data_IF_342704996155
#
_entry.id   IF_342704996155
#
_cell.length_a   1.000
_cell.length_b   1.000
_cell.length_c   1.000
_cell.angle_alpha   90.00
_cell.angle_beta   90.00
_cell.angle_gamma   90.00
#
_symmetry.space_group_name_H-M   'P 1'
#
loop_
_entity.id
_entity.type
_entity.pdbx_description
1 polymer ?
#
# COMPACT_ATOMS: atom_id res chain seq x y z
N UNK A 1 15.59 0.05 -19.07
CA UNK A 1 15.62 1.20 -17.96
C UNK A 1 14.75 2.00 -18.52
N UNK A 2 14.74 2.86 -19.26
CA UNK A 2 13.85 3.68 -20.13
C UNK A 2 12.15 3.03 -20.63
N UNK A 3 12.00 1.97 -21.18
CA UNK A 3 10.96 1.43 -22.04
C UNK A 3 10.19 1.75 -20.80
N UNK A 4 9.76 1.66 -19.22
CA UNK A 4 9.00 1.05 -18.52
C UNK A 4 8.52 2.73 -18.41
N UNK A 5 8.97 3.90 -17.92
CA UNK A 5 8.49 5.38 -17.84
C UNK A 5 7.86 5.59 -19.38
N UNK A 6 8.21 4.75 -20.33
CA UNK A 6 7.97 5.56 -21.83
C UNK A 6 6.57 5.16 -21.77
N UNK A 7 6.09 3.32 -21.52
CA UNK A 7 4.78 2.80 -21.62
C UNK A 7 4.00 3.05 -20.13
N UNK A 8 3.67 3.74 -19.53
CA UNK A 8 3.79 4.50 -18.08
C UNK A 8 2.92 6.11 -18.73
N UNK A 9 3.91 6.33 -19.33
CA UNK A 9 3.90 7.64 -19.98
C UNK A 9 2.67 7.58 -21.22
N UNK A 10 2.83 6.58 -21.92
CA UNK A 10 2.08 6.14 -23.12
C UNK A 10 0.50 5.89 -22.89
N UNK A 11 0.54 5.08 -21.54
CA UNK A 11 -0.95 4.78 -20.81
C UNK A 11 -1.48 6.04 -20.28
N UNK A 12 -0.74 7.00 -19.80
CA UNK A 12 -1.36 8.21 -18.71
C UNK A 12 -1.54 8.91 -20.37
N UNK A 13 -1.02 8.95 -21.05
CA UNK A 13 -0.92 9.88 -22.01
C UNK A 13 -2.63 9.27 -23.51
N UNK A 14 -2.81 8.36 -23.25
CA UNK A 14 -3.99 7.36 -23.79
C UNK A 14 -4.98 7.26 -23.10
N UNK A 15 -4.88 7.29 -21.81
CA UNK A 15 -6.18 6.95 -20.54
C UNK A 15 -6.35 7.87 -19.11
N UNK A 16 -5.57 8.55 -19.36
CA UNK A 16 -5.23 10.22 -18.41
C UNK A 16 -4.84 9.23 -16.96
N UNK A 17 -4.63 9.72 -16.29
CA UNK A 17 -4.01 9.47 -14.95
C UNK A 17 -4.97 8.17 -14.42
N UNK A 18 -3.96 7.19 -13.84
CA UNK A 18 -4.51 5.77 -13.03
C UNK A 18 -5.22 6.38 -11.81
N UNK A 19 -6.45 5.48 -11.62
CA UNK A 19 -7.15 5.75 -10.55
C UNK A 19 -6.40 5.23 -9.11
N UNK A 20 -6.51 3.80 -9.34
CA UNK A 20 -5.48 3.51 -8.03
C UNK A 20 -3.78 3.25 -8.18
N UNK A 21 -3.06 3.51 -7.08
CA UNK A 21 -2.25 2.74 -6.99
C UNK A 21 -2.23 2.34 -5.87
N UNK A 22 -1.28 1.05 -5.91
CA UNK A 22 -1.15 0.10 -4.93
C UNK A 22 0.41 -0.50 -5.07
N UNK A 23 0.57 -0.67 -3.51
CA UNK A 23 1.61 -1.08 -2.86
C UNK A 23 1.69 -2.62 -2.46
N UNK A 24 1.87 -3.80 -2.83
CA UNK A 24 1.58 -4.79 -2.22
C UNK A 24 2.98 -5.52 -1.77
N UNK A 25 3.33 -5.68 -0.82
CA UNK A 25 4.53 -6.36 0.04
C UNK A 25 4.49 -7.64 0.59
N UNK A 26 5.11 -8.23 -0.14
CA UNK A 26 5.01 -9.97 0.40
C UNK A 26 5.27 -9.64 2.05
N UNK A 27 4.12 -10.97 2.70
CA UNK A 27 4.72 -11.32 4.22
C UNK A 27 4.96 -12.78 4.01
N UNK A 28 6.07 -12.43 4.82
CA UNK A 28 7.29 -14.04 5.26
C UNK A 28 5.75 -14.83 6.57
N UNK A 29 4.80 -14.24 6.87
CA UNK A 29 4.35 -15.19 7.81
C UNK A 29 3.26 -15.73 7.21
N UNK A 30 3.12 -15.94 5.47
CA UNK A 30 2.00 -16.64 4.73
C UNK A 30 2.50 -17.90 4.89
N UNK A 31 1.12 -18.93 5.38
CA UNK A 31 1.11 -20.04 5.51
C UNK A 31 1.60 -20.93 4.58
N UNK A 32 1.53 -20.50 3.38
CA UNK A 32 2.03 -21.25 2.21
C UNK A 32 4.03 -21.20 2.19
N UNK A 33 4.54 -20.12 2.85
CA UNK A 33 6.08 -19.99 3.11
C UNK A 33 6.08 -20.39 4.46
N UNK A 34 5.45 -20.39 5.80
CA UNK A 34 5.91 -21.52 6.46
C UNK A 34 5.56 -22.76 6.54
N UNK A 35 4.90 -23.26 5.41
CA UNK A 35 4.46 -24.65 5.45
C UNK A 35 5.79 -25.97 4.45
N UNK A 36 6.59 -24.58 3.87
CA UNK A 36 7.61 -25.08 2.84
C UNK A 36 8.94 -24.83 3.59
N UNK A 37 9.38 -24.45 4.57
CA UNK A 37 10.45 -24.17 5.59
C UNK A 37 10.71 -25.39 6.49
N UNK A 38 12.07 -26.01 5.98
CA UNK A 38 12.37 -26.73 6.81
C UNK A 38 12.67 -26.61 8.56
N UNK A 39 12.44 -27.68 9.39
CA UNK A 39 12.64 -27.29 11.09
C UNK A 39 14.30 -26.17 10.79
N UNK A 40 14.32 -25.40 11.41
CA UNK A 40 15.13 -24.43 11.70
C UNK A 40 15.44 -23.20 10.84
N UNK A 41 15.18 -23.75 9.40
CA UNK A 41 15.15 -22.27 8.40
C UNK A 41 14.17 -21.22 8.44
N UNK A 42 14.92 -20.19 8.06
CA UNK A 42 13.99 -19.13 8.26
C UNK A 42 13.34 -18.61 7.07
N UNK A 43 12.66 -17.24 6.65
CA UNK A 43 12.32 -17.27 5.15
C UNK A 43 13.19 -16.66 4.95
N UNK A 44 13.60 -15.42 5.24
CA UNK A 44 14.91 -14.55 4.75
C UNK A 44 16.17 -16.08 3.99
N UNK A 45 16.26 -17.60 4.48
CA UNK A 45 17.21 -18.14 4.14
C UNK A 45 17.00 -18.91 2.26
N UNK A 46 15.53 -18.64 2.07
CA UNK A 46 14.92 -18.89 1.23
C UNK A 46 14.12 -18.42 0.54
N UNK A 47 14.92 -17.76 -0.35
CA UNK A 47 14.38 -16.60 -1.50
C UNK A 47 13.19 -17.31 -2.32
N UNK A 48 13.83 -18.41 -3.23
CA UNK A 48 12.90 -18.85 -4.08
C UNK A 48 11.27 -19.29 -3.59
N UNK A 49 11.47 -19.87 -2.11
CA UNK A 49 10.13 -19.91 -1.64
C UNK A 49 9.11 -18.81 -1.66
N UNK A 50 9.70 -17.19 -1.29
CA UNK A 50 9.48 -16.18 -0.82
C UNK A 50 8.88 -15.88 -2.41
N UNK A 51 9.91 -15.58 -3.17
CA UNK A 51 9.44 -15.53 -5.07
C UNK A 51 8.53 -16.29 -5.47
N UNK A 52 8.04 -17.54 -5.23
CA UNK A 52 7.28 -18.49 -5.55
C UNK A 52 5.57 -17.90 -5.25
N UNK A 53 5.75 -18.04 -3.88
CA UNK A 53 4.31 -17.85 -3.24
C UNK A 53 4.11 -16.30 -3.53
N UNK A 54 5.15 -15.17 -3.43
CA UNK A 54 4.90 -14.19 -3.35
C UNK A 54 4.05 -14.00 -5.14
N UNK A 55 4.65 -14.89 -5.93
CA UNK A 55 4.34 -14.44 -7.82
C UNK A 55 2.68 -15.20 -7.24
N UNK A 56 2.47 -16.15 -6.84
CA UNK A 56 1.03 -16.36 -6.82
C UNK A 56 0.12 -15.31 -6.00
N UNK A 57 0.79 -14.89 -4.80
CA UNK A 57 -0.12 -14.01 -4.01
C UNK A 57 -0.67 -12.54 -5.56
N UNK A 58 0.36 -12.52 -5.83
CA UNK A 58 0.35 -11.10 -7.04
C UNK A 58 -0.43 -11.80 -8.08
N UNK A 59 -0.54 -12.76 -8.69
CA UNK A 59 -1.65 -13.10 -9.34
C UNK A 59 -2.60 -13.18 -9.45
N UNK A 60 -2.80 -13.83 -7.90
CA UNK A 60 -4.51 -14.01 -7.50
C UNK A 60 -4.85 -12.38 -6.87
N UNK A 61 -3.73 -11.52 -6.68
CA UNK A 61 -3.99 -9.50 -6.59
C UNK A 61 -4.28 -9.37 -8.23
N UNK A 62 -3.94 -9.59 -8.89
CA UNK A 62 -4.23 -9.40 -10.22
C UNK A 62 -5.76 -9.66 -10.62
N UNK A 63 -6.18 -11.00 -10.51
CA UNK A 63 -7.27 -11.68 -10.43
C UNK A 63 -8.54 -10.72 -9.59
N UNK A 64 -8.08 -10.75 -8.96
CA UNK A 64 -9.19 -9.80 -8.04
C UNK A 64 -9.43 -8.65 -8.19
N UNK A 65 -8.10 -7.45 -8.44
CA UNK A 65 -7.97 -6.49 -9.32
C UNK A 65 -9.23 -6.10 -10.48
N UNK A 66 -8.93 -7.33 -11.90
CA UNK A 66 -8.92 -7.26 -12.77
C UNK A 66 -10.34 -8.25 -13.03
N UNK A 67 -10.14 -9.10 -12.69
CA UNK A 67 -11.58 -10.16 -12.73
C UNK A 67 -12.41 -10.09 -12.41
N UNK A 68 -12.28 -10.35 -11.00
CA UNK A 68 -13.99 -10.26 -10.03
C UNK A 68 -13.74 -8.80 -10.08
N UNK A 69 -13.18 -8.13 -10.65
CA UNK A 69 -13.69 -6.22 -10.48
C UNK A 69 -14.52 -5.57 -9.63
N UNK A 70 -13.83 -5.54 -8.38
CA UNK A 70 -13.73 -5.41 -7.17
C UNK A 70 -13.52 -3.72 -6.80
N UNK A 71 -13.26 -2.85 -7.91
CA UNK A 71 -13.65 -1.81 -7.91
C UNK A 71 -14.24 -1.35 -9.38
N UNK A 72 -14.86 -2.29 -9.90
CA UNK A 72 -15.43 -1.95 -10.99
C UNK A 72 -14.60 -2.43 -12.28
N UNK A 73 -15.13 -2.02 -13.29
CA UNK A 73 -14.52 -3.02 -14.56
C UNK A 73 -12.93 -1.86 -14.60
N UNK A 74 -11.79 -2.84 -14.71
CA UNK A 74 -10.71 -2.41 -15.01
C UNK A 74 -10.49 -2.14 -16.24
N UNK A 75 -10.35 -0.71 -17.04
CA UNK A 75 -9.78 -0.42 -18.60
C UNK A 75 -8.72 -0.93 -18.90
N UNK A 76 -7.62 -0.65 -18.46
CA UNK A 76 -6.19 -1.40 -17.73
C UNK A 76 -5.36 -1.34 -16.86
N UNK A 77 -4.43 -1.71 -16.97
CA UNK A 77 -3.20 -2.27 -15.59
C UNK A 77 -1.88 -1.91 -15.99
N UNK A 78 -1.05 -1.64 -15.10
CA UNK A 78 0.57 -1.64 -15.52
C UNK A 78 1.01 -1.90 -13.66
N UNK A 79 1.76 -3.12 -13.73
CA UNK A 79 2.57 -3.39 -12.56
C UNK A 79 3.89 -3.77 -12.65
N UNK A 80 4.39 -3.45 -11.90
CA UNK A 80 6.22 -3.95 -11.72
C UNK A 80 6.63 -4.56 -10.43
N UNK A 81 7.48 -5.74 -10.52
CA UNK A 81 8.08 -6.34 -9.21
C UNK A 81 9.42 -6.15 -9.03
N UNK A 82 9.81 -5.13 -7.91
CA UNK A 82 10.77 -4.87 -7.27
C UNK A 82 11.60 -6.51 -6.47
N UNK A 83 12.87 -6.35 -6.85
CA UNK A 83 13.00 -7.12 -5.80
C UNK A 83 14.45 -6.25 -5.14
N UNK A 84 14.37 -6.14 -3.99
CA UNK A 84 15.27 -4.74 -3.06
C UNK A 84 16.63 -6.17 -2.54
N UNK A 85 17.77 -6.43 -2.81
CA UNK A 85 18.82 -7.29 -2.33
C UNK A 85 19.03 -7.53 -1.03
N UNK A 86 17.56 -6.55 -0.16
CA UNK A 86 17.79 -7.21 1.46
C UNK A 86 16.58 -6.86 1.61
N UNK A 87 15.47 -6.99 0.88
CA UNK A 87 14.14 -5.89 1.68
C UNK A 87 12.97 -6.96 0.68
N UNK A 88 11.65 -7.47 1.28
CA UNK A 88 10.93 -8.27 0.88
C UNK A 88 10.55 -7.79 -0.63
N UNK A 89 9.75 -8.97 -1.40
CA UNK A 89 9.67 -8.54 -2.70
C UNK A 89 8.05 -7.63 -2.46
N UNK A 90 8.06 -6.89 -3.56
CA UNK A 90 7.06 -5.96 -3.51
C UNK A 90 6.71 -5.68 -4.74
N UNK A 91 5.56 -5.21 -4.77
CA UNK A 91 4.82 -4.52 -6.59
C UNK A 91 3.99 -2.85 -6.31
N UNK A 92 4.99 -2.60 -7.83
CA UNK A 92 3.79 -1.32 -7.86
C UNK A 92 2.84 -1.37 -9.11
N UNK A 93 1.68 -1.35 -8.70
CA UNK A 93 0.03 -1.93 -9.22
C UNK A 93 -0.77 -0.37 -9.70
N UNK A 94 -0.67 -0.50 -10.82
CA UNK A 94 -1.37 1.31 -11.36
C UNK A 94 -3.00 0.17 -11.85
N UNK A 95 -4.01 0.68 -11.73
CA UNK A 95 -5.12 0.49 -11.84
C UNK A 95 -5.70 1.80 -13.24
N UNK A 96 -6.24 1.44 -14.28
CA UNK A 96 -7.25 2.32 -14.68
C UNK A 96 -8.65 2.06 -14.49
N UNK A 97 -9.90 2.35 -14.07
CA UNK A 97 -11.47 2.28 -14.39
C UNK A 97 -11.73 2.70 -15.71
N UNK A 98 -13.22 1.62 -15.94
CA UNK A 98 -13.62 2.44 -17.23
C UNK A 98 -14.75 3.21 -16.85
N UNK A 99 -15.33 3.46 -15.09
CA UNK A 99 -15.61 3.93 -14.62
C UNK A 99 -14.77 4.74 -13.82
N UNK A 100 -14.33 6.21 -13.87
CA UNK A 100 -13.09 6.82 -13.07
C UNK A 100 -13.62 6.80 -11.57
N UNK A 101 -12.96 6.57 -10.28
CA UNK A 101 -13.33 6.90 -9.15
C UNK A 101 -13.51 8.40 -8.59
N UNK A 102 -14.70 8.53 -8.29
CA UNK A 102 -14.64 9.47 -7.80
C UNK A 102 -14.25 10.56 -6.24
N UNK A 103 -14.24 11.28 -6.36
CA UNK A 103 -13.47 11.75 -4.80
C UNK A 103 -14.15 11.39 -3.58
N UNK A 104 -15.52 11.36 -4.12
CA UNK A 104 -16.41 10.71 -2.48
C UNK A 104 -16.86 9.42 -2.74
N UNK A 105 -16.45 8.64 -3.70
CA UNK A 105 -16.41 7.18 -3.77
C UNK A 105 -14.74 6.73 -3.32
N UNK A 106 -13.83 7.72 -2.50
CA UNK A 106 -12.64 7.23 -2.24
C UNK A 106 -12.81 6.61 -0.97
N UNK A 107 -13.63 7.23 0.29
CA UNK A 107 -13.77 6.31 1.67
C UNK A 107 -14.37 5.01 1.49
N UNK A 108 -15.34 4.67 0.61
CA UNK A 108 -15.61 3.45 0.61
C UNK A 108 -14.81 1.90 0.10
N UNK A 109 -13.28 2.69 0.12
CA UNK A 109 -12.35 1.92 -0.99
C UNK A 109 -11.52 1.84 -0.01
N UNK A 110 -11.35 2.94 0.18
CA UNK A 110 -9.48 3.16 0.96
C UNK A 110 -9.89 4.07 2.54
N UNK A 111 -9.22 3.31 3.76
CA UNK A 111 -9.37 3.79 4.96
C UNK A 111 -7.90 4.18 5.38
N UNK A 112 -7.54 4.78 6.23
CA UNK A 112 -6.70 5.39 6.68
C UNK A 112 -7.27 5.44 8.09
N UNK A 113 -7.44 4.87 9.09
CA UNK A 113 -7.81 4.68 10.11
C UNK A 113 -8.11 3.07 11.00
N UNK A 114 -7.37 3.00 12.12
CA UNK A 114 -7.86 2.20 12.96
C UNK A 114 -9.05 1.57 13.13
N UNK A 115 -9.35 0.27 12.72
CA UNK A 115 -10.35 -0.49 12.78
C UNK A 115 -11.34 -0.60 14.03
N UNK A 116 -12.46 -1.16 14.41
CA UNK A 116 -12.73 -1.38 15.67
C UNK A 116 -12.55 -2.24 16.43
N UNK A 117 -11.87 -2.72 17.74
CA UNK A 117 -11.45 -4.47 18.03
C UNK A 117 -12.24 -5.10 18.63
N UNK A 118 -13.53 -4.12 18.83
CA UNK A 118 -14.78 -5.00 19.04
C UNK A 118 -15.83 -5.40 17.58
N UNK A 119 -15.61 -4.83 17.03
CA UNK A 119 -16.86 -4.67 15.78
C UNK A 119 -15.96 -5.55 14.40
N UNK A 120 -14.52 -5.04 14.56
CA UNK A 120 -14.06 -6.08 13.23
C UNK A 120 -12.74 -6.38 14.00
N UNK A 121 -12.32 -7.23 15.04
CA UNK A 121 -11.39 -7.35 15.58
C UNK A 121 -10.26 -8.07 14.65
N UNK A 122 -10.28 -9.08 13.66
CA UNK A 122 -9.98 -9.31 12.40
C UNK A 122 -8.91 -8.23 11.66
N UNK A 123 -10.09 -7.25 11.18
CA UNK A 123 -8.78 -5.97 10.57
C UNK A 123 -8.25 -5.14 11.19
N UNK A 124 -8.97 -5.22 12.68
CA UNK A 124 -8.23 -4.47 13.94
C UNK A 124 -6.64 -4.95 13.43
N UNK A 125 -6.41 -6.21 14.20
CA UNK A 125 -5.67 -6.98 13.83
C UNK A 125 -4.39 -7.11 12.69
N UNK A 126 -4.87 -7.32 11.02
CA UNK A 126 -4.35 -7.03 10.34
C UNK A 126 -3.81 -5.71 10.51
N UNK A 127 -4.82 -4.45 10.62
CA UNK A 127 -4.39 -3.03 10.48
C UNK A 127 -3.04 -2.33 11.22
N UNK A 128 -3.76 -3.16 12.90
CA UNK A 128 -2.08 -2.30 13.75
C UNK A 128 -1.21 -2.95 13.35
N UNK A 129 -1.10 -4.19 12.85
CA UNK A 129 0.42 -5.29 12.46
C UNK A 129 0.89 -4.81 11.28
N UNK A 130 0.36 -5.05 10.23
CA UNK A 130 0.74 -4.52 9.24
C UNK A 130 0.44 -3.21 8.50
N UNK A 131 -0.17 -2.39 8.85
CA UNK A 131 -0.73 -1.04 8.50
C UNK A 131 -0.15 0.24 9.31
N UNK A 132 0.74 0.11 10.17
CA UNK A 132 1.02 0.98 10.72
C UNK A 132 2.17 1.19 10.60
N UNK A 133 2.48 2.94 9.82
CA UNK A 133 3.88 3.41 10.15
C UNK A 133 4.50 3.58 11.17
N UNK A 134 5.47 2.89 11.01
CA UNK A 134 6.49 3.13 12.48
C UNK A 134 6.82 4.35 12.89
N UNK A 135 6.45 4.79 14.35
CA UNK A 135 6.77 5.83 15.16
C UNK A 135 8.14 6.58 14.69
N UNK A 136 8.12 7.79 14.32
CA UNK A 136 8.94 8.86 13.32
C UNK A 136 9.00 9.72 13.89
N UNK A 137 10.07 11.02 13.43
CA UNK A 137 9.83 12.30 13.73
C UNK A 137 10.32 12.81 14.96
N UNK A 138 9.41 13.20 16.06
CA UNK A 138 9.34 13.50 17.17
C UNK A 138 9.39 12.02 18.17
N UNK A 139 8.86 11.46 17.78
CA UNK A 139 8.55 9.95 18.61
C UNK A 139 9.69 9.01 18.48
N UNK A 140 10.58 9.36 17.49
CA UNK A 140 11.76 8.30 17.23
C UNK A 140 12.54 8.81 16.08
N UNK A 141 13.77 9.98 16.23
CA UNK A 141 14.55 10.25 15.20
C UNK A 141 15.40 9.69 14.53
N UNK A 142 15.37 8.50 15.36
CA UNK A 142 16.55 7.25 14.76
C UNK A 142 15.60 6.22 13.52
N UNK A 143 14.59 6.34 13.44
CA UNK A 143 13.62 5.84 12.82
C UNK A 143 14.31 5.63 10.93
N UNK A 144 14.44 4.79 10.01
CA UNK A 144 15.33 5.02 8.77
C UNK A 144 13.97 5.44 7.96
N UNK A 145 13.23 5.88 7.76
CA UNK A 145 12.47 6.89 7.21
C UNK A 145 12.57 8.31 7.69
N UNK A 146 13.73 8.56 8.16
CA UNK A 146 13.95 9.91 9.10
C UNK A 146 15.13 10.51 7.76
N UNK A 147 15.31 11.56 7.10
CA UNK A 147 16.21 12.69 6.89
C UNK A 147 15.78 14.22 7.04
N UNK A 148 16.94 14.87 7.22
CA UNK A 148 16.77 16.11 7.75
C UNK A 148 16.08 16.37 8.53
N UNK A 149 16.05 15.87 9.76
CA UNK A 149 15.02 15.96 10.89
C UNK A 149 13.61 15.56 10.22
N UNK A 150 12.87 15.12 9.48
CA UNK A 150 11.74 15.00 8.77
C UNK A 150 11.41 13.58 8.67
N UNK A 151 10.18 13.27 8.23
CA UNK A 151 9.88 11.53 7.77
C UNK A 151 9.92 11.81 6.33
N UNK A 152 10.64 11.08 5.82
CA UNK A 152 10.19 11.10 4.34
C UNK A 152 9.50 10.78 3.75
N UNK A 153 8.44 10.25 4.59
CA UNK A 153 7.27 9.90 4.32
C UNK A 153 5.91 10.57 4.80
N UNK A 154 6.42 11.25 5.05
CA UNK A 154 5.56 12.65 5.85
C UNK A 154 4.53 12.16 7.09
N UNK A 155 5.32 11.63 8.01
CA UNK A 155 4.11 10.82 9.18
C UNK A 155 4.88 12.01 9.89
N UNK A 156 3.95 11.93 11.19
CA UNK A 156 2.26 12.37 10.94
C UNK A 156 1.69 12.85 10.06
N UNK A 157 0.44 11.89 9.93
CA UNK A 157 -0.46 12.40 8.84
C UNK A 157 -0.90 13.68 9.35
N UNK A 158 -1.77 14.53 8.73
CA UNK A 158 -2.89 15.03 9.19
C UNK A 158 -3.96 14.82 9.74
N UNK A 159 -4.53 14.66 10.82
CA UNK A 159 -5.73 14.79 11.16
C UNK A 159 -7.14 15.74 10.61
N UNK A 160 -7.64 15.14 9.88
CA UNK A 160 -8.99 15.29 9.24
C UNK A 160 -10.53 14.65 9.16
N UNK A 161 -11.33 14.97 9.41
CA UNK A 161 -12.68 14.87 9.60
C UNK A 161 -13.48 14.13 8.45
N UNK A 162 -12.77 14.45 7.35
CA UNK A 162 -13.23 13.48 5.75
C UNK A 162 -11.97 13.53 5.02
N UNK A 163 -12.24 13.20 4.16
CA UNK A 163 -11.07 12.94 2.74
C UNK A 163 -10.85 14.21 2.27
N UNK A 164 -9.92 14.93 1.53
CA UNK A 164 -9.55 16.18 1.00
C UNK A 164 -9.07 15.68 -0.27
N UNK A 165 -9.76 15.95 -1.06
CA UNK A 165 -9.27 15.70 -2.82
C UNK A 165 -8.74 17.30 -3.32
N UNK A 166 -7.61 17.24 -3.41
CA UNK A 166 -6.95 18.68 -3.70
C UNK A 166 -6.53 18.19 -5.26
N UNK A 167 -6.92 19.35 -6.41
CA UNK A 167 -6.57 19.76 -7.42
C UNK A 167 -5.01 19.18 -7.48
N UNK A 168 -3.84 18.52 -6.38
CA UNK A 168 -2.91 19.23 -7.15
C UNK A 168 -1.50 17.57 -6.29
N UNK A 169 -2.16 16.88 -5.78
CA UNK A 169 -1.12 15.79 -4.88
C UNK A 169 -2.18 14.44 -5.07
N UNK A 170 -2.00 13.57 -3.87
CA UNK A 170 -2.67 13.08 -3.27
C UNK A 170 -3.44 13.31 -2.74
N UNK A 171 -4.93 12.47 -2.05
CA UNK A 171 -6.15 12.90 -1.02
C UNK A 171 -5.09 12.85 0.24
N UNK A 172 -5.75 13.49 1.06
CA UNK A 172 -5.36 13.70 2.44
C UNK A 172 -6.78 13.09 3.02
N UNK A 173 -6.24 11.53 3.16
CA UNK A 173 -7.38 10.97 3.96
C UNK A 173 -8.07 10.89 4.97
N UNK A 174 -9.25 11.07 5.14
CA UNK A 174 -10.17 10.98 6.58
C UNK A 174 -9.20 10.25 7.64
N UNK A 175 -8.82 10.95 8.93
CA UNK A 175 -7.95 10.60 10.00
C UNK A 175 -8.62 10.60 11.37
N UNK A 176 -9.38 10.96 12.00
CA UNK A 176 -10.16 11.11 12.75
C UNK A 176 -9.54 11.43 14.09
N UNK A 177 -9.57 12.65 14.61
CA UNK A 177 -8.68 12.85 16.14
C UNK A 177 -9.29 11.79 17.14
N UNK A 178 -8.71 11.26 18.33
CA UNK A 178 -9.46 10.83 19.59
C UNK A 178 -10.80 11.58 20.13
N UNK A 179 -10.85 12.75 19.91
CA UNK A 179 -11.75 14.10 20.07
C UNK A 179 -13.11 13.20 19.54
N UNK A 180 -13.14 13.17 17.99
CA UNK A 180 -13.94 12.87 16.69
C UNK A 180 -13.83 11.31 16.52
N UNK A 181 -13.70 10.56 17.96
CA UNK A 181 -14.14 9.28 17.61
C UNK A 181 -13.19 8.13 16.85
N UNK A 182 -12.06 8.84 16.71
CA UNK A 182 -10.86 8.06 16.34
C UNK A 182 -10.45 7.16 17.52
N UNK A 183 -9.59 6.18 16.62
CA UNK A 183 -9.00 5.51 17.64
C UNK A 183 -7.27 5.21 18.05
N UNK A 184 -6.72 4.87 18.76
CA UNK A 184 -5.21 4.78 19.03
C UNK A 184 -5.14 3.39 20.12
N UNK A 185 -3.75 3.26 19.26
CA UNK A 185 -3.16 1.75 20.10
C UNK A 185 -1.99 2.10 20.61
N UNK A 186 -1.20 0.94 21.05
CA UNK A 186 0.20 1.48 21.70
C UNK A 186 0.93 0.36 21.06
N UNK A 187 2.36 1.16 20.65
CA UNK A 187 3.26 0.47 20.26
C UNK A 187 4.88 0.76 20.86
N UNK A 188 5.46 -0.43 20.66
CA UNK A 188 6.62 -0.45 21.53
C UNK A 188 8.02 -0.04 20.44
N UNK A 189 8.63 0.94 21.43
CA UNK A 189 9.87 1.85 20.41
C UNK A 189 10.82 1.86 21.56
N UNK A 190 12.09 1.18 21.14
CA UNK A 190 12.96 1.87 22.29
C UNK A 190 12.52 0.86 23.65
N UNK A 191 12.24 -0.21 23.66
CA UNK A 191 11.09 -0.80 25.27
C UNK A 191 10.45 0.69 25.71
N UNK A 192 9.58 1.48 25.13
CA UNK A 192 8.93 2.29 25.46
C UNK A 192 7.94 1.99 24.91
N UNK A 193 6.80 2.23 25.65
CA UNK A 193 4.73 1.56 24.80
C UNK A 193 4.64 3.39 24.51
N UNK A 194 4.29 3.52 23.53
CA UNK A 194 3.67 4.93 22.83
C UNK A 194 2.33 4.93 22.30
N UNK A 195 1.49 5.48 22.48
CA UNK A 195 0.26 5.57 22.31
C UNK A 195 0.52 6.59 20.91
N UNK A 196 -0.02 5.76 19.88
CA UNK A 196 -0.21 6.38 18.32
C UNK A 196 -1.78 6.14 17.80
N UNK A 197 -1.89 7.33 16.76
CA UNK A 197 -3.07 7.47 16.23
C UNK A 197 -2.80 7.36 15.02
N UNK A 198 -4.42 7.47 14.32
CA UNK A 198 -4.65 7.72 12.78
C UNK A 198 -3.68 8.40 12.04
N UNK A 199 -2.84 8.91 12.73
CA UNK A 199 -2.36 9.71 12.11
C UNK A 199 -0.90 8.96 11.49
N UNK A 200 -0.94 7.81 11.93
CA UNK A 200 0.22 6.69 11.67
C UNK A 200 -0.24 5.90 10.83
N UNK A 201 -1.59 5.94 10.45
CA UNK A 201 -2.24 4.44 9.68
C UNK A 201 -1.49 4.63 7.81
N UNK A 202 -1.17 3.57 7.60
CA UNK A 202 -1.28 3.55 5.71
C UNK A 202 -2.39 3.47 5.65
N UNK A 203 -2.59 4.42 4.29
CA UNK A 203 -3.49 4.06 3.82
C UNK A 203 -3.96 2.52 3.06
N UNK A 204 -5.16 2.16 3.16
CA UNK A 204 -5.52 0.43 3.07
C UNK A 204 -6.98 0.51 2.12
N UNK A 205 -6.79 -0.77 2.04
CA UNK A 205 -8.40 -1.36 1.22
C UNK A 205 -8.87 -2.79 2.29
N UNK A 206 -9.93 -2.10 3.06
CA UNK A 206 -10.49 -3.09 3.96
C UNK A 206 -10.75 -4.93 3.72
N UNK A 207 -10.95 -4.57 2.25
CA UNK A 207 -10.97 -5.43 1.12
C UNK A 207 -10.18 -6.68 0.97
N UNK A 208 -8.83 -6.16 0.66
CA UNK A 208 -8.03 -6.39 -0.02
C UNK A 208 -6.73 -6.86 1.70
N UNK A 209 -6.75 -6.12 2.66
CA UNK A 209 -6.23 -6.27 4.10
C UNK A 209 -6.85 -8.18 4.07
N UNK A 210 -7.65 -8.35 4.64
CA UNK A 210 -8.58 -9.38 4.55
C UNK A 210 -8.26 -10.29 3.67
N UNK A 211 -8.01 -10.21 2.10
CA UNK A 211 -7.73 -10.95 1.19
C UNK A 211 -6.19 -11.99 1.38
N UNK A 212 -5.51 -10.62 1.71
CA UNK A 212 -3.98 -11.43 1.49
C UNK A 212 -3.15 -10.66 2.71
N UNK A 213 -3.74 -10.63 3.84
CA UNK A 213 -2.88 -10.49 5.11
C UNK A 213 -1.59 -9.88 5.15
N UNK A 214 -1.15 -8.71 4.34
CA UNK A 214 -0.23 -8.31 4.06
C UNK A 214 0.13 -6.39 4.24
N UNK A 215 0.85 -5.99 4.58
CA UNK A 215 1.66 -4.90 3.77
C UNK A 215 0.91 -4.74 2.74
N UNK A 216 0.06 -4.25 2.09
CA UNK A 216 -0.90 -3.19 0.95
C UNK A 216 -1.33 -2.14 1.10
N UNK A 217 0.02 -0.86 0.82
CA UNK A 217 -0.77 0.40 0.60
C UNK A 217 -1.57 0.53 -0.58
N UNK A 218 -2.67 1.22 -0.49
CA UNK A 218 -3.55 1.90 -1.45
C UNK A 218 -3.38 3.27 -1.69
N UNK A 219 -3.66 3.84 -2.48
CA UNK A 219 -3.88 5.02 -2.92
C UNK A 219 -4.67 5.72 -4.01
N UNK A 220 -5.68 6.51 -4.15
CA UNK A 220 -6.45 6.92 -5.20
C UNK A 220 -5.42 7.84 -5.66
N UNK A 221 -5.39 8.06 -6.99
CA UNK A 221 -4.57 8.63 -7.90
C UNK A 221 -5.37 10.29 -8.73
N UNK A 222 -5.87 11.09 -8.12
CA UNK A 222 -6.38 12.31 -9.01
C UNK A 222 -5.70 13.31 -9.84
N UNK A 223 -4.32 13.15 -9.56
CA UNK A 223 -3.88 14.47 -9.81
C UNK A 223 -2.06 13.60 -10.74
N UNK A 224 -1.81 14.72 -11.88
CA UNK A 224 -0.67 14.29 -12.36
C UNK A 224 0.43 14.20 -11.30
N UNK A 225 0.48 14.84 -10.30
CA UNK A 225 1.75 14.57 -9.62
C UNK A 225 1.83 13.56 -8.86
N UNK A 226 0.75 12.39 -9.00
CA UNK A 226 0.57 11.12 -8.88
C UNK A 226 1.61 10.13 -9.44
N UNK A 227 1.57 10.61 -10.65
CA UNK A 227 2.14 10.17 -11.53
C UNK A 227 3.84 10.77 -11.48
N UNK A 228 4.12 11.46 -10.94
CA UNK A 228 5.63 11.77 -11.09
C UNK A 228 6.28 10.85 -10.15
N UNK A 229 5.38 10.86 -8.95
CA UNK A 229 5.75 9.93 -7.53
C UNK A 229 6.17 8.38 -8.79
N UNK A 230 5.03 8.01 -8.84
CA UNK A 230 5.33 6.52 -10.32
C UNK A 230 6.50 6.55 -11.21
N UNK A 231 6.80 7.68 -11.85
CA UNK A 231 7.96 7.52 -12.32
C UNK A 231 9.62 7.24 -11.25
N UNK A 232 9.29 7.81 -9.91
CA UNK A 232 10.46 7.83 -9.14
C UNK A 232 10.59 6.21 -9.00
N UNK A 233 9.60 5.97 -8.97
CA UNK A 233 9.84 4.23 -7.76
C UNK A 233 10.13 3.13 -9.21
N UNK A 234 9.38 2.94 -10.22
CA UNK A 234 9.74 2.50 -11.31
C UNK A 234 11.11 2.07 -11.89
N UNK A 235 12.29 3.09 -11.61
CA UNK A 235 13.43 3.20 -11.95
C UNK A 235 14.60 2.42 -10.91
N UNK A 236 14.23 1.88 -9.97
CA UNK A 236 14.92 1.26 -9.41
C UNK A 236 14.56 -0.44 -8.60
N UNK A 237 15.91 -0.94 -9.99
CA UNK A 237 16.02 -2.84 -9.15
C UNK A 237 14.37 -2.94 -9.65
N UNK A 238 13.40 -3.42 -10.54
CA UNK A 238 12.41 -3.64 -11.30
C UNK A 238 12.93 -4.67 -11.93
N UNK A 239 12.39 -6.07 -11.63
CA UNK A 239 13.22 -7.51 -11.99
C UNK A 239 12.01 -7.91 -13.07
N UNK A 240 10.52 -7.27 -13.05
CA UNK A 240 9.42 -7.66 -13.60
C UNK A 240 8.68 -6.63 -13.77
N UNK A 241 8.17 -6.66 -15.30
CA UNK A 241 7.25 -5.81 -15.71
C UNK A 241 6.19 -6.20 -16.22
N UNK A 242 4.94 -6.09 -15.92
CA UNK A 242 3.56 -6.35 -16.81
C UNK A 242 2.61 -5.56 -17.27
N UNK A 243 1.70 -5.34 -18.28
CA UNK A 243 1.15 -4.55 -18.60
C UNK A 243 -0.29 -4.58 -19.41
N UNK A 244 -1.10 -4.91 -19.04
CA UNK A 244 -2.63 -4.89 -19.99
C UNK A 244 -3.70 -4.09 -20.04
N UNK A 245 -4.48 -4.72 -21.12
CA UNK A 245 -5.89 -4.10 -21.20
C UNK A 245 -6.33 -5.30 -21.07
N UNK A 246 -7.89 -4.77 -20.61
CA UNK A 246 -9.03 -5.58 -20.49
C UNK A 246 -9.89 -5.25 -21.29
N UNK A 247 -9.89 -5.89 -22.18
CA UNK A 247 -11.07 -5.75 -23.46
C UNK A 247 -12.65 -6.09 -22.89
#
# INVERSE_FOLDING_TARGET
>A
MHEYAQDAMTYVRNYGTPDLFITFTCNQKWTEIERELEPGQKPQDRHDIIARVFQQKLKVMMDVLTKYRVFGDTRCYMYSVEWQKRGLPHAHILIWLLNKLHSNEVDDIISAEIPDPVTDPHLHDIVTTQMVHGPCGALNLLSPCMADGKCTKRYPRPLVAETVTGNDGYPVYRRRSKEDNGRTIKVKVQNQEIEIGNEFIVPYCPLLSRIFETHANVESCHSAKSIKYLHKRQRHGCVWYCVGKCE
#
